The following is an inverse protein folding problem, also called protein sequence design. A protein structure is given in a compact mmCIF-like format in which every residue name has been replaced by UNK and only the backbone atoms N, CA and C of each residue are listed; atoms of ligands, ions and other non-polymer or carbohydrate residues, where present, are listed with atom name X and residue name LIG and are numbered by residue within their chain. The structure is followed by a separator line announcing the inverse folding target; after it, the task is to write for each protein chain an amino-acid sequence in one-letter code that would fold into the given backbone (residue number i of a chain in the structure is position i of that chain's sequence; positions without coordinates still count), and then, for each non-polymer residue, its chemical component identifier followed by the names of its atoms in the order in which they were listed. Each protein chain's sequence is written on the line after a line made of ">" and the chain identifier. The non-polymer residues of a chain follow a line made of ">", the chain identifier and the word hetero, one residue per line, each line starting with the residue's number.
data_IF_543901196460
#
_entry.id   IF_543901196460
#
_cell.length_a   1.000
_cell.length_b   1.000
_cell.length_c   1.000
_cell.angle_alpha   90.00
_cell.angle_beta   90.00
_cell.angle_gamma   90.00
#
_symmetry.space_group_name_H-M   'P 1'
#
loop_
_entity.id
_entity.type
_entity.pdbx_description
1 polymer ?
#
# COMPACT_ATOMS: atom_id res chain seq x y z
N UNK A 1 40.35 26.22 -27.08
CA UNK A 1 39.71 25.44 -26.21
C UNK A 1 39.65 25.87 -24.97
N UNK A 2 40.36 25.93 -23.94
CA UNK A 2 40.64 25.90 -22.88
C UNK A 2 40.62 27.13 -22.27
N UNK A 3 40.08 28.48 -23.23
CA UNK A 3 39.55 29.85 -22.51
C UNK A 3 38.25 29.82 -22.62
N UNK A 4 37.75 29.22 -23.16
CA UNK A 4 35.77 28.48 -23.31
C UNK A 4 35.73 28.33 -22.06
N UNK A 5 36.32 27.22 -22.31
CA UNK A 5 35.66 26.45 -20.82
C UNK A 5 36.08 27.00 -19.05
N UNK A 6 37.44 27.72 -19.38
CA UNK A 6 37.95 28.46 -18.22
C UNK A 6 36.43 29.61 -18.13
N UNK A 7 36.09 30.23 -18.87
CA UNK A 7 35.07 31.29 -19.18
C UNK A 7 33.13 30.72 -18.79
N UNK A 8 33.15 29.92 -19.44
CA UNK A 8 31.85 28.65 -18.47
C UNK A 8 31.89 28.69 -17.13
N UNK A 9 33.33 27.88 -16.50
CA UNK A 9 32.97 28.00 -15.44
C UNK A 9 33.00 29.36 -14.47
N UNK A 10 34.38 30.49 -15.12
CA UNK A 10 33.85 31.61 -14.38
C UNK A 10 32.31 31.94 -14.37
N UNK A 11 31.84 31.68 -14.89
CA UNK A 11 30.43 32.21 -15.32
C UNK A 11 29.61 31.35 -14.24
N UNK A 12 29.35 30.29 -14.31
CA UNK A 12 28.78 29.28 -12.85
C UNK A 12 29.23 29.91 -11.66
N UNK A 13 30.35 30.71 -11.53
CA UNK A 13 30.65 30.93 -10.44
C UNK A 13 30.50 32.69 -10.27
N UNK A 14 30.45 33.42 -10.87
CA UNK A 14 29.87 34.86 -11.13
C UNK A 14 28.37 35.16 -11.62
N UNK A 15 27.38 35.20 -11.22
CA UNK A 15 27.18 35.78 -9.72
C UNK A 15 26.51 34.87 -8.90
N UNK A 16 27.64 34.03 -8.56
CA UNK A 16 26.90 32.71 -7.48
C UNK A 16 25.43 33.04 -6.87
N UNK A 17 24.98 33.80 -6.70
CA UNK A 17 23.34 33.99 -6.14
C UNK A 17 22.46 33.69 -7.20
N UNK A 18 22.84 34.46 -8.51
CA UNK A 18 22.03 33.64 -9.86
C UNK A 18 21.72 32.06 -10.21
N UNK A 19 23.34 31.50 -10.16
CA UNK A 19 23.10 30.09 -10.64
C UNK A 19 23.01 29.43 -9.74
N UNK A 20 22.90 29.81 -7.80
CA UNK A 20 22.63 29.27 -7.32
C UNK A 20 20.79 28.96 -7.08
N UNK A 21 20.24 29.81 -7.34
CA UNK A 21 19.00 30.05 -7.26
C UNK A 21 18.00 29.33 -8.54
N UNK A 22 18.92 29.60 -9.76
CA UNK A 22 18.43 28.29 -10.92
C UNK A 22 18.66 27.00 -10.59
N UNK A 23 20.02 26.69 -9.92
CA UNK A 23 20.29 25.20 -9.27
C UNK A 23 19.74 24.73 -8.58
N UNK A 24 18.71 25.58 -7.21
CA UNK A 24 17.59 25.29 -6.15
C UNK A 24 16.41 25.02 -7.16
N UNK A 25 15.86 25.88 -8.09
CA UNK A 25 14.48 26.11 -8.32
C UNK A 25 14.90 24.34 -9.25
N UNK A 26 15.58 23.81 -10.41
CA UNK A 26 15.74 22.70 -10.54
C UNK A 26 15.61 21.89 -9.99
N UNK A 27 16.57 21.93 -8.71
CA UNK A 27 16.67 20.46 -7.80
C UNK A 27 15.39 21.00 -6.74
N UNK A 28 14.68 21.62 -6.65
CA UNK A 28 13.18 21.30 -5.57
C UNK A 28 12.57 20.82 -6.93
N UNK A 29 12.27 21.48 -8.21
CA UNK A 29 11.50 20.40 -9.11
C UNK A 29 11.50 18.78 -9.62
N UNK A 30 13.16 18.47 -9.60
CA UNK A 30 13.82 16.78 -9.26
C UNK A 30 13.24 16.05 -7.75
N UNK A 31 13.31 17.06 -6.67
CA UNK A 31 13.09 16.65 -5.49
C UNK A 31 11.23 16.55 -5.39
N UNK A 32 10.60 17.28 -5.74
CA UNK A 32 9.04 17.35 -5.71
C UNK A 32 8.79 16.02 -6.36
N UNK A 33 9.36 15.77 -7.90
CA UNK A 33 8.77 14.40 -8.66
C UNK A 33 9.63 13.16 -7.72
N UNK A 34 10.48 13.60 -7.13
CA UNK A 34 11.42 11.70 -6.43
C UNK A 34 10.96 12.00 -5.29
N UNK A 35 10.47 12.83 -4.55
CA UNK A 35 9.51 12.07 -3.74
C UNK A 35 8.37 11.58 -3.65
N UNK A 36 7.09 11.94 -4.78
CA UNK A 36 6.37 11.51 -5.05
C UNK A 36 6.42 9.85 -5.69
N UNK A 37 6.87 10.24 -6.89
CA UNK A 37 7.18 8.70 -7.65
C UNK A 37 8.21 7.78 -6.75
N UNK A 38 9.24 8.05 -5.84
CA UNK A 38 9.48 7.50 -5.13
C UNK A 38 8.60 6.59 -4.34
N UNK A 39 7.84 7.30 -3.34
CA UNK A 39 7.33 6.96 -2.48
C UNK A 39 5.93 5.65 -3.13
N UNK A 40 5.49 6.53 -4.18
CA UNK A 40 4.70 5.36 -4.97
C UNK A 40 5.22 4.59 -4.88
N UNK A 41 6.24 4.28 -6.17
CA UNK A 41 6.36 3.26 -6.03
C UNK A 41 6.97 1.71 -5.00
N UNK A 42 7.36 2.52 -4.06
CA UNK A 42 7.75 1.77 -2.53
C UNK A 42 5.94 1.21 -2.28
N UNK A 43 5.05 2.09 -1.89
CA UNK A 43 4.16 1.90 -1.23
C UNK A 43 3.08 0.77 -2.29
N UNK A 44 3.43 1.04 -3.32
CA UNK A 44 2.58 0.03 -4.73
C UNK A 44 2.92 -1.43 -4.06
N UNK A 45 4.24 -1.39 -4.34
CA UNK A 45 4.94 -2.72 -4.61
C UNK A 45 4.76 -3.30 -2.74
N UNK A 46 4.97 -2.72 -1.86
CA UNK A 46 4.73 -3.35 -0.23
C UNK A 46 3.20 -3.54 -0.50
N UNK A 47 2.49 -2.98 -0.76
CA UNK A 47 0.91 -2.99 -0.46
C UNK A 47 0.62 -4.38 -1.24
N UNK A 48 1.12 -4.51 -2.47
CA UNK A 48 1.17 -5.70 -3.43
C UNK A 48 1.49 -7.11 -2.28
N UNK A 49 2.29 -7.25 -2.08
CA UNK A 49 3.76 -7.74 -1.41
C UNK A 49 3.09 -8.32 0.00
N UNK A 50 2.77 -7.57 0.53
CA UNK A 50 1.87 -7.28 2.07
C UNK A 50 0.70 -8.31 2.04
N UNK A 51 0.12 -7.68 0.97
CA UNK A 51 -1.70 -8.55 0.81
C UNK A 51 -1.40 -10.23 0.21
N UNK A 52 -0.22 -10.04 -0.90
CA UNK A 52 0.12 -11.45 -1.58
C UNK A 52 0.57 -12.25 -0.35
N UNK A 53 1.13 -11.83 0.77
CA UNK A 53 2.28 -13.07 1.87
C UNK A 53 0.95 -13.47 2.56
N UNK A 54 -0.04 -12.58 2.77
CA UNK A 54 -1.16 -13.81 3.67
C UNK A 54 -2.17 -14.23 2.79
N UNK A 55 -1.43 -15.12 1.50
CA UNK A 55 -1.94 -15.97 0.57
C UNK A 55 -3.59 -15.64 0.32
N UNK A 56 -4.09 -14.72 0.15
CA UNK A 56 -5.28 -14.42 -0.18
C UNK A 56 -6.11 -15.56 -1.28
N UNK A 57 -7.45 -16.05 -0.74
CA UNK A 57 -8.04 -17.21 -0.75
C UNK A 57 -8.43 -16.86 -2.24
N UNK A 58 -8.57 -17.45 -3.24
CA UNK A 58 -9.15 -17.32 -4.51
C UNK A 58 -10.13 -16.36 -4.83
N UNK A 59 -11.01 -17.07 -3.60
CA UNK A 59 -12.96 -17.44 -3.61
C UNK A 59 -13.39 -17.46 -2.74
N UNK A 60 -14.49 -16.76 -2.01
CA UNK A 60 -15.34 -16.80 -0.84
C UNK A 60 -16.54 -17.03 -1.78
N UNK A 61 -16.94 -18.20 -0.96
CA UNK A 61 -18.18 -19.25 -0.92
C UNK A 61 -19.35 -19.12 -0.24
N UNK A 62 -20.54 -18.08 0.10
CA UNK A 62 -21.31 -18.11 1.38
C UNK A 62 -22.26 -18.75 1.09
N UNK A 63 -23.06 -19.62 1.92
CA UNK A 63 -23.67 -20.91 2.39
C UNK A 63 -24.74 -20.57 3.31
N UNK A 64 -25.81 -21.13 3.08
CA UNK A 64 -26.89 -21.15 4.08
C UNK A 64 -27.09 -21.97 5.41
N UNK A 65 -26.23 -23.05 5.08
CA UNK A 65 -25.92 -23.94 6.53
C UNK A 65 -24.15 -24.30 6.24
N UNK A 66 -24.91 -24.67 7.88
CA UNK A 66 -22.98 -24.41 9.02
C UNK A 66 -22.10 -25.76 7.60
N UNK A 67 -20.99 -25.56 6.92
CA UNK A 67 -20.40 -26.55 6.86
C UNK A 67 -19.59 -27.60 7.53
N UNK A 68 -19.91 -28.74 7.50
CA UNK A 68 -18.79 -29.80 8.21
C UNK A 68 -17.94 -30.00 7.44
N UNK A 69 -17.01 -30.91 8.34
CA UNK A 69 -14.88 -31.38 7.54
C UNK A 69 -15.16 -32.03 6.86
N UNK A 70 -16.30 -32.60 6.24
CA UNK A 70 -16.63 -34.28 5.08
C UNK A 70 -16.84 -33.66 4.12
N UNK A 71 -17.70 -32.28 4.27
CA UNK A 71 -18.18 -31.49 2.67
C UNK A 71 -16.58 -30.47 2.44
N UNK A 72 -15.95 -29.83 2.81
CA UNK A 72 -14.46 -29.09 2.95
C UNK A 72 -13.88 -30.04 2.32
N UNK A 73 -13.28 -31.63 2.80
CA UNK A 73 -12.52 -31.78 2.18
C UNK A 73 -12.72 -33.11 1.25
N UNK A 74 -13.94 -33.07 0.87
CA UNK A 74 -14.56 -33.46 -0.58
C UNK A 74 -14.36 -32.67 -1.26
N UNK A 75 -14.53 -31.52 -1.04
CA UNK A 75 -13.93 -29.80 -1.82
C UNK A 75 -12.56 -30.02 -2.30
N UNK A 76 -11.87 -30.24 -1.47
CA UNK A 76 -10.53 -30.11 -1.94
C UNK A 76 -9.96 -31.26 -2.48
N UNK A 77 -10.78 -32.13 -3.24
CA UNK A 77 -10.26 -33.59 -3.94
C UNK A 77 -10.88 -32.84 -5.82
N UNK A 78 -11.43 -31.62 -5.60
CA UNK A 78 -11.39 -31.14 -6.97
C UNK A 78 -10.48 -30.64 -7.76
N UNK A 79 -10.50 -31.09 -8.83
CA UNK A 79 -9.83 -30.54 -9.72
C UNK A 79 -9.12 -29.14 -9.59
N UNK A 80 -8.11 -28.84 -9.56
CA UNK A 80 -7.78 -27.59 -9.25
C UNK A 80 -8.12 -26.10 -8.30
N UNK A 81 -8.36 -27.60 -7.10
CA UNK A 81 -8.62 -26.77 -5.91
C UNK A 81 -6.96 -27.09 -5.36
N UNK A 82 -6.03 -26.35 -4.96
CA UNK A 82 -5.25 -26.46 -3.80
C UNK A 82 -6.00 -26.41 -2.15
N UNK A 83 -6.51 -25.49 -2.01
CA UNK A 83 -6.99 -25.61 -0.05
C UNK A 83 -8.31 -25.35 -0.18
N UNK A 84 -9.12 -25.80 0.40
CA UNK A 84 -10.23 -25.67 0.86
C UNK A 84 -10.57 -25.30 2.52
N UNK A 85 -10.97 -24.23 3.02
CA UNK A 85 -10.70 -23.93 4.20
C UNK A 85 -12.58 -23.39 4.85
N UNK A 86 -13.06 -23.99 5.86
CA UNK A 86 -14.03 -23.63 6.37
C UNK A 86 -13.76 -21.80 7.31
N UNK A 87 -14.98 -21.31 7.10
CA UNK A 87 -14.69 -19.60 7.67
C UNK A 87 -16.02 -19.23 8.42
N UNK A 88 -15.55 -18.02 9.36
CA UNK A 88 -16.96 -17.11 9.36
C UNK A 88 -16.38 -16.12 10.04
N UNK A 89 -16.98 -15.37 9.38
CA UNK A 89 -16.96 -13.54 10.04
C UNK A 89 -18.21 -13.38 10.21
N UNK A 90 -18.09 -12.83 11.53
CA UNK A 90 -19.22 -12.15 12.29
C UNK A 90 -18.86 -10.54 12.55
N UNK A 91 -19.73 -9.88 11.80
CA UNK A 91 -20.39 -8.77 12.34
C UNK A 91 -21.07 -8.47 14.05
N UNK A 92 -20.37 -7.70 14.74
CA UNK A 92 -20.45 -7.54 16.36
C UNK A 92 -20.28 -6.49 16.77
N UNK A 93 -20.33 -6.07 18.18
CA UNK A 93 -20.03 -4.72 18.50
C UNK A 93 -19.39 -4.56 20.05
N UNK A 94 -18.47 -3.48 19.95
CA UNK A 94 -17.49 -3.54 21.52
C UNK A 94 -17.86 -2.14 21.96
N UNK A 95 -17.86 -2.41 23.28
CA UNK A 95 -17.93 -1.08 24.19
C UNK A 95 -16.49 -0.39 24.60
N UNK A 96 -16.54 0.48 24.50
CA UNK A 96 -15.51 1.74 24.69
C UNK A 96 -15.35 2.61 25.22
N UNK A 97 -15.23 3.58 25.96
CA UNK A 97 -14.92 4.67 26.92
C UNK A 97 -16.95 5.12 26.65
N UNK A 98 -17.98 4.60 26.91
CA UNK A 98 -19.31 4.71 26.86
C UNK A 98 -20.08 4.39 25.49
N UNK A 99 -19.23 3.95 24.52
CA UNK A 99 -19.81 4.11 23.19
C UNK A 99 -19.46 2.32 22.62
N UNK A 100 -20.59 2.53 22.04
CA UNK A 100 -20.53 1.08 21.15
C UNK A 100 -20.14 1.34 19.65
N UNK A 101 -18.89 0.61 19.41
CA UNK A 101 -18.37 0.63 17.75
C UNK A 101 -18.20 -0.83 17.05
N UNK A 102 -18.60 -1.04 16.00
CA UNK A 102 -18.10 -2.51 15.26
C UNK A 102 -17.25 -2.88 15.30
N UNK A 103 -16.92 -4.68 15.94
CA UNK A 103 -16.34 -5.03 15.95
C UNK A 103 -16.69 -6.54 14.50
N UNK A 104 -15.28 -6.24 13.73
CA UNK A 104 -15.53 -7.88 12.90
C UNK A 104 -14.44 -8.82 13.31
N UNK A 105 -15.48 -9.86 13.63
CA UNK A 105 -14.78 -11.02 14.08
C UNK A 105 -14.61 -12.11 13.03
N UNK A 106 -13.29 -12.90 12.93
CA UNK A 106 -12.83 -13.88 12.00
C UNK A 106 -12.75 -14.83 12.62
N UNK A 107 -13.62 -16.15 12.47
CA UNK A 107 -13.87 -16.97 13.10
C UNK A 107 -12.90 -18.35 12.61
N UNK A 108 -11.89 -18.61 13.33
CA UNK A 108 -10.82 -19.77 12.72
C UNK A 108 -10.98 -20.97 13.18
N UNK A 109 -10.99 -22.01 12.43
CA UNK A 109 -11.06 -23.42 12.77
C UNK A 109 -9.88 -23.94 13.19
N UNK A 110 -8.73 -23.88 12.65
CA UNK A 110 -7.39 -24.09 13.20
C UNK A 110 -6.52 -23.19 12.71
N UNK A 111 -5.95 -22.66 14.32
CA UNK A 111 -5.03 -21.76 14.00
C UNK A 111 -3.25 -22.18 13.77
N UNK A 112 -3.16 -23.72 13.84
CA UNK A 112 -2.19 -23.91 12.98
C UNK A 112 -2.29 -24.53 11.90
N UNK A 113 -3.05 -24.49 11.58
CA UNK A 113 -3.72 -25.01 9.94
C UNK A 113 -3.74 -24.30 9.16
N UNK A 114 -4.01 -22.72 9.37
CA UNK A 114 -4.24 -21.98 8.51
C UNK A 114 -3.84 -21.52 7.42
N UNK A 115 -4.18 -21.87 5.98
CA UNK A 115 -3.76 -21.98 4.70
C UNK A 115 -3.89 -20.40 4.12
N UNK A 116 -5.03 -19.96 4.28
CA UNK A 116 -5.41 -18.89 3.45
C UNK A 116 -5.57 -17.70 4.29
N UNK A 117 -5.55 -16.53 4.02
CA UNK A 117 -5.57 -14.83 4.58
C UNK A 117 -5.28 -15.23 5.76
N UNK A 118 -3.85 -15.10 5.92
CA UNK A 118 -3.16 -15.57 7.36
C UNK A 118 -2.66 -14.00 7.63
N UNK A 119 -3.19 -14.21 9.34
CA UNK A 119 -2.72 -13.21 10.18
C UNK A 119 -0.99 -13.12 10.56
N UNK A 120 -0.33 -12.42 10.76
CA UNK A 120 1.04 -12.75 11.50
C UNK A 120 1.03 -12.55 12.52
N UNK A 121 1.84 -13.58 13.75
CA UNK A 121 2.08 -13.31 14.72
C UNK A 121 2.45 -12.15 15.39
N UNK A 122 2.34 -11.00 16.01
CA UNK A 122 3.15 -9.81 17.12
C UNK A 122 3.36 -10.08 18.03
N UNK A 123 2.74 -10.80 18.67
CA UNK A 123 2.83 -10.71 20.10
C UNK A 123 1.61 -11.65 20.85
N UNK A 124 2.04 -11.48 22.35
CA UNK A 124 1.12 -12.72 23.32
C UNK A 124 0.91 -14.16 22.94
N UNK A 125 -0.65 -14.66 23.12
CA UNK A 125 -0.73 -16.01 22.64
C UNK A 125 -0.57 -16.16 20.96
N UNK A 126 -0.31 -17.14 20.22
CA UNK A 126 -0.47 -17.51 19.46
C UNK A 126 -1.54 -18.14 18.75
N UNK A 127 -2.30 -18.61 19.46
CA UNK A 127 -3.90 -19.26 19.77
C UNK A 127 -4.65 -18.86 20.86
N UNK A 128 -6.25 -18.16 20.50
CA UNK A 128 -6.66 -17.62 21.59
C UNK A 128 -7.19 -18.92 22.41
N UNK A 129 -7.21 -18.93 23.68
CA UNK A 129 -8.13 -20.12 24.40
C UNK A 129 -9.49 -19.50 24.27
N UNK A 130 -10.62 -20.34 24.87
CA UNK A 130 -12.04 -20.09 24.78
C UNK A 130 -12.39 -18.58 25.79
N UNK A 131 -12.91 -18.04 25.22
CA UNK A 131 -13.33 -16.77 25.79
C UNK A 131 -12.23 -15.35 25.79
N UNK A 132 -11.28 -16.08 24.61
CA UNK A 132 -10.67 -14.95 24.19
C UNK A 132 -10.40 -14.70 22.65
N UNK A 133 -9.87 -13.59 22.56
CA UNK A 133 -9.35 -13.25 20.92
C UNK A 133 -7.96 -12.99 20.68
N UNK A 134 -7.49 -12.60 19.15
CA UNK A 134 -6.45 -12.41 18.77
C UNK A 134 -6.75 -10.44 18.41
N UNK A 135 -6.15 -9.61 18.77
CA UNK A 135 -6.56 -8.47 18.40
C UNK A 135 -5.74 -8.16 17.01
N UNK A 136 -6.47 -7.33 16.03
CA UNK A 136 -5.68 -7.04 14.67
C UNK A 136 -4.65 -5.59 15.65
N UNK A 137 -3.37 -5.46 15.02
CA UNK A 137 -2.78 -4.57 16.02
C UNK A 137 -2.80 -2.77 16.22
N UNK A 138 -3.78 -2.49 15.14
CA UNK A 138 -4.43 -1.31 14.73
C UNK A 138 -5.70 -1.04 15.55
N UNK A 139 -6.45 -1.89 16.12
CA UNK A 139 -7.25 -2.13 16.92
C UNK A 139 -7.05 -1.64 18.30
N UNK A 140 -6.41 -1.61 18.80
CA UNK A 140 -5.45 -1.35 20.06
C UNK A 140 -6.19 0.29 20.56
N UNK A 141 -5.70 1.12 19.87
CA UNK A 141 -5.86 2.27 19.30
C UNK A 141 -7.28 2.32 19.61
N UNK A 142 -8.11 2.36 18.65
CA UNK A 142 -9.68 2.24 18.83
C UNK A 142 -10.15 1.85 20.17
N UNK A 143 -10.07 0.63 20.47
CA UNK A 143 -10.26 -0.54 21.46
C UNK A 143 -9.76 0.60 23.28
N UNK A 144 -9.45 1.21 23.12
CA UNK A 144 -8.29 2.14 24.18
C UNK A 144 -7.76 1.02 25.16
N UNK A 145 -7.34 -0.55 24.98
CA UNK A 145 -7.04 -1.30 25.39
C UNK A 145 -5.79 -1.76 25.04
N UNK A 146 -4.87 -2.37 26.08
CA UNK A 146 -4.30 -3.56 25.87
C UNK A 146 -3.85 -4.93 25.41
N UNK A 147 -3.24 -5.42 25.42
CA UNK A 147 -3.24 -7.23 25.72
C UNK A 147 -3.23 -7.46 26.95
N UNK A 148 -3.69 -8.68 26.71
CA UNK A 148 -4.42 -9.01 28.75
C UNK A 148 -5.33 -8.48 29.10
N UNK A 149 -6.00 -7.25 28.77
CA UNK A 149 -7.27 -6.82 28.96
C UNK A 149 -8.82 -7.22 28.47
N UNK A 150 -9.70 -6.90 29.14
CA UNK A 150 -10.97 -7.65 28.96
C UNK A 150 -11.66 -6.88 27.86
N UNK A 151 -12.39 -7.11 26.94
CA UNK A 151 -13.04 -5.98 26.18
C UNK A 151 -15.04 -6.36 26.21
N UNK A 152 -15.64 -5.67 26.15
CA UNK A 152 -17.40 -5.92 26.15
C UNK A 152 -17.85 -6.32 24.84
N UNK A 153 -18.16 -7.32 24.45
CA UNK A 153 -18.38 -7.58 23.00
C UNK A 153 -19.94 -8.24 23.24
N UNK A 154 -20.79 -7.69 22.60
CA UNK A 154 -22.47 -7.98 22.15
C UNK A 154 -22.89 -7.53 20.60
N UNK A 155 -23.34 -9.20 20.53
CA UNK A 155 -23.56 -9.53 19.36
C UNK A 155 -25.24 -8.85 19.15
N UNK A 156 -25.74 -8.85 18.02
CA UNK A 156 -26.48 -8.11 17.78
C UNK A 156 -28.27 -8.34 18.56
N UNK A 157 -28.81 -9.39 19.32
CA UNK A 157 -29.31 -9.70 20.27
C UNK A 157 -29.10 -10.55 21.40
N UNK A 158 -27.93 -10.46 21.38
CA UNK A 158 -27.15 -10.98 22.47
C UNK A 158 -26.89 -10.05 24.15
N UNK A 159 -26.59 -11.38 24.74
CA UNK A 159 -26.13 -10.41 26.36
C UNK A 159 -24.39 -9.85 26.08
N UNK A 160 -23.96 -8.86 26.66
CA UNK A 160 -22.61 -8.27 26.60
C UNK A 160 -21.88 -9.53 27.43
N UNK A 161 -20.78 -9.73 26.62
CA UNK A 161 -20.01 -10.79 27.10
C UNK A 161 -18.70 -10.24 27.24
N UNK A 162 -18.06 -11.05 28.41
CA UNK A 162 -16.06 -10.04 28.30
C UNK A 162 -15.39 -11.17 27.89
N UNK A 163 -14.50 -10.68 26.58
CA UNK A 163 -13.37 -11.83 25.78
C UNK A 163 -12.34 -10.86 26.16
N UNK A 164 -11.37 -11.44 26.21
CA UNK A 164 -10.36 -11.69 26.87
C UNK A 164 -9.18 -11.20 25.54
N UNK A 165 -8.52 -10.48 25.86
CA UNK A 165 -7.43 -9.96 24.72
C UNK A 165 -5.93 -10.46 24.75
N UNK A 166 -5.91 -11.54 24.16
CA UNK A 166 -4.73 -12.41 24.58
C UNK A 166 -3.63 -12.40 23.56
N UNK A 167 -3.59 -11.92 22.59
CA UNK A 167 -2.60 -11.08 21.80
C UNK A 167 -2.42 -10.46 20.67
N UNK A 168 -1.51 -10.43 20.19
CA UNK A 168 -1.32 -9.83 18.88
C UNK A 168 -1.12 -9.63 17.56
N UNK A 169 -1.91 -9.76 16.62
CA UNK A 169 -1.43 -9.81 15.08
C UNK A 169 -1.53 -8.80 14.35
N UNK A 170 -0.62 -9.34 13.28
CA UNK A 170 -1.06 -8.42 12.06
C UNK A 170 -1.38 -9.07 10.51
N UNK A 171 -2.79 -8.00 10.09
CA UNK A 171 -3.22 -8.73 9.11
C UNK A 171 -2.73 -7.41 7.90
N UNK A 172 -2.04 -7.02 7.08
CA UNK A 172 -1.71 -6.25 5.70
C UNK A 172 -3.20 -6.45 5.00
N UNK A 173 -4.08 -7.16 4.69
CA UNK A 173 -5.11 -7.59 3.95
C UNK A 173 -6.41 -6.39 4.69
N UNK A 174 -6.38 -6.30 6.00
CA UNK A 174 -7.55 -5.24 6.61
C UNK A 174 -6.89 -4.07 6.58
N UNK A 175 -7.77 -2.67 6.17
CA UNK A 175 -8.05 -1.41 6.45
C UNK A 175 -7.33 -1.03 7.91
N UNK A 176 -6.77 -0.25 8.13
CA UNK A 176 -6.40 0.78 9.66
C UNK A 176 -7.82 0.48 10.40
N UNK A 177 -7.75 0.29 11.72
CA UNK A 177 -8.98 0.17 12.80
C UNK A 177 -9.74 1.40 12.92
N UNK A 178 -8.51 2.64 13.02
CA UNK A 178 -9.11 3.89 12.53
C UNK A 178 -9.73 4.62 11.76
N UNK A 179 -9.26 4.25 10.40
CA UNK A 179 -10.02 4.43 9.30
C UNK A 179 -11.55 3.94 9.25
N UNK A 180 -11.76 2.57 9.47
CA UNK A 180 -12.88 1.92 9.42
C UNK A 180 -14.23 2.66 10.73
N UNK A 181 -13.53 2.77 11.87
CA UNK A 181 -14.30 2.90 12.76
C UNK A 181 -14.16 1.53 13.58
N UNK A 182 -13.58 0.58 12.94
CA UNK A 182 -14.26 -1.33 12.97
C UNK A 182 -13.02 -1.41 13.69
N UNK A 183 -13.32 -2.50 14.94
CA UNK A 183 -11.96 -3.34 15.66
C UNK A 183 -11.91 -4.74 14.60
N UNK A 184 -11.12 -5.40 14.79
CA UNK A 184 -10.48 -6.52 14.07
C UNK A 184 -9.99 -7.46 15.18
N UNK A 185 -10.81 -9.00 15.13
CA UNK A 185 -10.53 -9.63 15.87
C UNK A 185 -10.24 -11.47 15.86
N UNK A 186 -9.67 -12.38 16.12
CA UNK A 186 -9.82 -13.84 15.37
C UNK A 186 -9.66 -14.32 16.40
N UNK A 187 -11.10 -14.96 16.35
CA UNK A 187 -10.92 -16.10 17.38
C UNK A 187 -11.90 -18.00 17.26
N UNK A 188 -12.00 -18.86 17.67
CA UNK A 188 -11.77 -20.16 17.66
C UNK A 188 -13.88 -20.11 18.02
N UNK A 189 -14.01 -21.39 17.63
CA UNK A 189 -15.53 -21.65 17.33
C UNK A 189 -15.83 -22.11 18.93
N UNK A 190 -15.13 -21.75 19.85
CA UNK A 190 -15.30 -22.19 21.51
C UNK A 190 -15.94 -20.78 21.75
N UNK A 191 -15.37 -20.22 21.35
CA UNK A 191 -15.84 -18.21 21.49
C UNK A 191 -16.55 -17.62 20.73
N UNK A 192 -17.26 -18.08 19.60
CA UNK A 192 -18.06 -18.10 18.61
C UNK A 192 -19.29 -18.64 19.55
N UNK A 193 -19.13 -19.85 20.11
CA UNK A 193 -20.21 -20.27 20.86
C UNK A 193 -20.51 -19.43 22.17
N UNK A 194 -19.96 -19.08 22.79
CA UNK A 194 -20.07 -18.16 23.66
C UNK A 194 -20.56 -16.64 23.38
N UNK A 195 -20.54 -16.15 22.45
CA UNK A 195 -21.23 -14.99 21.77
C UNK A 195 -22.47 -15.51 21.23
N UNK A 196 -22.25 -16.45 20.13
CA UNK A 196 -23.81 -16.64 19.43
C UNK A 196 -23.28 -18.52 19.49
N UNK A 197 -24.36 -18.82 20.32
CA UNK A 197 -24.21 -20.65 20.23
C UNK A 197 -24.82 -21.07 18.98
N UNK A 198 -26.15 -20.14 17.90
CA UNK A 198 -26.34 -20.72 16.93
C UNK A 198 -25.32 -20.08 15.60
N UNK A 199 -24.35 -19.91 15.68
CA UNK A 199 -23.71 -19.14 14.60
C UNK A 199 -22.19 -20.61 14.87
N UNK A 200 -22.09 -20.94 13.38
CA UNK A 200 -21.01 -21.38 12.60
C UNK A 200 -20.26 -21.04 11.66
N UNK A 201 -19.45 -22.09 11.25
CA UNK A 201 -18.87 -21.59 10.11
C UNK A 201 -19.76 -21.94 8.42
N UNK A 202 -20.14 -20.94 7.99
CA UNK A 202 -20.88 -20.52 7.07
C UNK A 202 -20.24 -20.05 5.63
N UNK A 203 -19.03 -19.81 5.51
CA UNK A 203 -18.39 -19.46 4.34
C UNK A 203 -17.37 -20.28 3.96
N UNK A 204 -16.88 -20.96 2.88
CA UNK A 204 -15.84 -21.37 2.17
C UNK A 204 -15.10 -20.85 1.57
N UNK A 205 -13.56 -20.35 1.94
CA UNK A 205 -12.55 -20.49 1.04
C UNK A 205 -11.96 -21.29 0.60
N UNK A 206 -11.12 -21.29 -0.51
CA UNK A 206 -10.79 -21.93 -1.77
C UNK A 206 -9.56 -21.15 -2.30
N UNK A 207 -8.29 -22.29 -2.55
CA UNK A 207 -7.05 -20.97 -2.93
C UNK A 207 -7.34 -22.43 -4.62
N UNK A 208 -7.33 -21.45 -5.59
CA UNK A 208 -6.86 -22.78 -6.99
C UNK A 208 -5.64 -23.19 -7.04
N UNK A 209 -5.10 -24.14 -7.42
CA UNK A 209 -4.12 -24.67 -7.71
C UNK A 209 -2.98 -23.93 -8.87
N UNK A 210 -3.80 -24.00 -10.08
CA UNK A 210 -3.31 -23.19 -11.07
C UNK A 210 -3.97 -21.63 -11.71
N UNK A 211 -3.26 -21.08 -12.65
CA UNK A 211 -4.42 -19.71 -12.89
C UNK A 211 -4.82 -18.79 -12.36
N UNK A 212 -3.78 -18.83 -10.72
CA UNK A 212 -4.63 -18.00 -9.84
C UNK A 212 -4.98 -16.62 -10.06
N UNK A 213 -3.92 -15.72 -11.32
CA UNK A 213 -3.61 -14.56 -11.33
C UNK A 213 -5.33 -14.38 -12.75
N UNK A 214 -6.03 -15.24 -13.31
CA UNK A 214 -6.92 -15.76 -13.87
C UNK A 214 -8.27 -15.52 -13.44
N UNK A 215 -9.20 -14.22 -13.86
CA UNK A 215 -9.99 -14.08 -12.66
C UNK A 215 -11.33 -15.11 -13.81
N UNK A 216 -11.32 -15.61 -14.85
CA UNK A 216 -12.18 -15.86 -15.45
C UNK A 216 -12.51 -18.07 -15.01
N UNK A 217 -10.76 -18.24 -14.90
CA UNK A 217 -10.34 -19.59 -14.44
C UNK A 217 -10.94 -19.77 -12.77
N UNK A 218 -10.50 -18.65 -11.80
CA UNK A 218 -11.24 -18.87 -10.79
C UNK A 218 -12.44 -18.89 -10.91
N UNK A 219 -13.23 -17.76 -11.47
CA UNK A 219 -14.62 -17.95 -11.44
C UNK A 219 -14.80 -19.49 -12.13
N UNK A 220 -14.67 -20.10 -13.41
CA UNK A 220 -15.02 -21.28 -14.03
C UNK A 220 -14.84 -22.31 -12.36
N UNK A 221 -13.64 -22.00 -11.50
CA UNK A 221 -13.26 -23.00 -11.07
C UNK A 221 -14.38 -22.73 -9.69
N UNK A 222 -14.68 -21.83 -9.07
CA UNK A 222 -15.72 -21.46 -7.98
C UNK A 222 -17.34 -21.24 -8.43
N UNK A 223 -17.42 -21.96 -9.41
CA UNK A 223 -18.73 -22.17 -9.85
C UNK A 223 -18.50 -23.58 -9.93
N UNK A 224 -18.31 -24.74 -10.49
CA UNK A 224 -17.92 -25.73 -10.36
C UNK A 224 -18.08 -26.08 -8.55
N UNK A 225 -17.58 -26.07 -7.49
CA UNK A 225 -17.26 -25.71 -6.28
C UNK A 225 -19.14 -25.62 -6.06
N UNK A 226 -19.31 -24.49 -6.57
CA UNK A 226 -20.94 -24.19 -6.09
C UNK A 226 -21.32 -25.15 -6.21
N UNK A 227 -21.26 -25.60 -7.59
CA UNK A 227 -22.91 -26.29 -7.92
C UNK A 227 -22.36 -27.61 -7.16
N UNK A 228 -21.15 -28.47 -7.04
CA UNK A 228 -20.90 -29.31 -5.58
C UNK A 228 -21.64 -29.59 -4.05
N UNK A 229 -21.39 -28.20 -4.19
CA UNK A 229 -22.24 -27.15 -2.91
C UNK A 229 -23.66 -27.68 -2.68
N UNK A 230 -23.86 -27.49 -3.89
CA UNK A 230 -25.64 -27.27 -4.29
C UNK A 230 -26.28 -28.77 -3.86
N UNK A 231 -25.52 -30.05 -5.28
CA UNK A 231 -25.61 -31.23 -5.20
C UNK A 231 -25.60 -31.77 -3.84
N UNK A 232 -24.78 -30.85 -2.54
CA UNK A 232 -24.94 -31.47 -1.17
C UNK A 232 -25.80 -31.10 -0.27
N UNK A 233 -26.94 -30.32 -0.50
CA UNK A 233 -28.16 -29.90 -0.18
C UNK A 233 -27.56 -28.52 0.49
N UNK A 234 -26.72 -27.51 0.09
CA UNK A 234 -26.42 -26.27 0.49
C UNK A 234 -26.98 -25.51 -0.69
N UNK A 235 -27.61 -24.01 -0.11
CA UNK A 235 -27.87 -23.11 -0.98
C UNK A 235 -26.78 -22.23 -0.76
N UNK A 236 -26.54 -21.66 -2.16
CA UNK A 236 -24.94 -20.48 -2.06
C UNK A 236 -25.66 -19.34 -2.34
N UNK A 237 -25.56 -18.54 -1.31
CA UNK A 237 -25.76 -16.69 -1.43
C UNK A 237 -25.32 -16.02 -2.34
N UNK A 238 -23.27 -16.18 -2.27
CA UNK A 238 -22.93 -15.54 -3.37
C UNK A 238 -21.27 -16.25 -3.10
N UNK A 239 -20.70 -15.87 -4.43
CA UNK A 239 -19.60 -16.24 -4.39
C UNK A 239 -18.49 -14.34 -4.83
N UNK A 240 -17.75 -14.76 -3.85
CA UNK A 240 -16.60 -13.11 -3.82
C UNK A 240 -15.33 -14.00 -4.07
N UNK A 241 -15.04 -12.98 -5.22
CA UNK A 241 -13.61 -13.71 -5.89
C UNK A 241 -12.88 -12.24 -5.52
N UNK A 242 -11.76 -11.87 -5.29
CA UNK A 242 -11.25 -10.86 -4.78
C UNK A 242 -10.60 -10.33 -6.20
N UNK A 243 -9.77 -8.85 -6.75
CA UNK A 243 -8.99 -8.60 -7.56
C UNK A 243 -8.44 -9.66 -7.48
N UNK A 244 -7.49 -10.75 -8.69
CA UNK A 244 -5.88 -11.54 -8.36
C UNK A 244 -4.51 -10.64 -8.22
N UNK A 245 -3.64 -10.82 -7.46
CA UNK A 245 -2.75 -10.03 -7.34
C UNK A 245 -2.95 -8.55 -7.18
N UNK A 246 -4.10 -8.07 -6.55
CA UNK A 246 -3.90 -6.65 -6.53
C UNK A 246 -4.71 -6.85 -5.03
N UNK A 247 -4.08 -5.90 -4.22
CA UNK A 247 -5.06 -5.78 -2.60
C UNK A 247 -6.44 -4.91 -3.32
N UNK A 248 -6.94 -4.98 -2.24
CA UNK A 248 -8.67 -4.95 -2.41
C UNK A 248 -8.91 -3.63 -2.90
N UNK A 249 -8.00 -2.57 -1.36
CA UNK A 249 -8.42 -1.35 -1.73
C UNK A 249 -7.24 -0.61 -2.85
N UNK A 250 -6.49 -1.55 -3.69
CA UNK A 250 -5.45 -0.43 -4.58
C UNK A 250 -5.92 0.21 -5.58
N UNK A 251 -7.50 0.20 -5.79
CA UNK A 251 -7.96 1.55 -6.55
C UNK A 251 -7.74 2.41 -6.36
N UNK A 252 -8.46 2.83 -4.81
CA UNK A 252 -8.65 3.60 -4.40
C UNK A 252 -7.10 4.78 -3.97
N UNK A 253 -5.83 3.51 -3.63
CA UNK A 253 -4.70 4.18 -3.44
C UNK A 253 -3.82 4.83 -5.02
N UNK A 254 -4.28 3.85 -6.12
CA UNK A 254 -3.78 4.15 -7.48
C UNK A 254 -4.57 6.02 -7.58
N UNK A 255 -5.75 6.12 -7.46
CA UNK A 255 -6.35 6.69 -7.70
C UNK A 255 -5.89 8.69 -6.71
N UNK A 256 -5.38 8.11 -5.73
CA UNK A 256 -5.30 9.48 -4.66
C UNK A 256 -3.87 9.71 -4.98
N UNK A 257 -2.87 8.29 -5.54
CA UNK A 257 -1.77 8.29 -6.27
C UNK A 257 -1.40 9.28 -7.56
N UNK A 258 -2.27 8.70 -8.32
CA UNK A 258 -2.51 9.68 -9.88
C UNK A 258 -2.85 11.35 -9.34
N UNK A 259 -3.20 11.28 -8.81
CA UNK A 259 -3.35 13.06 -8.19
C UNK A 259 -2.16 13.68 -7.54
N UNK A 260 -1.41 12.93 -7.15
CA UNK A 260 -0.04 13.48 -6.69
C UNK A 260 1.06 13.61 -7.76
N UNK A 261 1.09 12.37 -8.63
CA UNK A 261 1.69 12.14 -9.92
C UNK A 261 1.08 13.45 -10.91
N UNK A 262 -0.07 14.15 -11.15
CA UNK A 262 -0.31 15.30 -11.74
C UNK A 262 -0.30 16.57 -11.35
N UNK A 263 0.09 16.72 -9.70
CA UNK A 263 0.67 17.96 -9.24
C UNK A 263 2.41 17.97 -9.22
N UNK A 264 2.70 16.51 -9.34
CA UNK A 264 4.29 16.82 -9.63
C UNK A 264 4.64 16.84 -10.99
N UNK A 265 3.90 16.88 -11.81
CA UNK A 265 4.09 17.35 -13.51
C UNK A 265 3.72 18.64 -13.45
N UNK A 266 2.87 19.16 -12.58
CA UNK A 266 2.26 20.70 -12.99
C UNK A 266 3.65 21.14 -11.87
N UNK A 267 4.36 20.95 -11.18
CA UNK A 267 5.56 21.64 -10.20
C UNK A 267 6.80 21.07 -11.55
N UNK A 268 6.95 20.31 -11.93
CA UNK A 268 7.95 20.54 -13.11
C UNK A 268 7.91 21.48 -14.24
N UNK A 269 6.69 21.69 -14.71
CA UNK A 269 6.05 22.69 -16.10
C UNK A 269 6.51 24.18 -15.24
N UNK A 270 6.19 24.19 -14.10
CA UNK A 270 6.15 25.54 -13.09
C UNK A 270 7.88 25.86 -13.18
N UNK A 271 8.59 25.17 -12.58
CA UNK A 271 9.77 24.56 -12.42
C UNK A 271 10.64 25.01 -13.79
N UNK A 272 10.54 24.33 -15.15
CA UNK A 272 10.96 24.90 -16.26
C UNK A 272 10.47 26.34 -17.04
N UNK A 273 9.21 26.52 -16.51
CA UNK A 273 9.04 28.00 -17.01
C UNK A 273 10.28 29.03 -16.22
N UNK A 274 10.17 28.99 -14.88
CA UNK A 274 11.26 29.71 -13.94
C UNK A 274 12.84 29.25 -14.17
N UNK A 275 13.33 28.21 -15.10
CA UNK A 275 14.28 27.75 -15.54
C UNK A 275 14.61 29.04 -16.80
N UNK A 276 13.42 28.65 -17.79
CA UNK A 276 13.50 29.35 -18.77
C UNK A 276 13.84 30.89 -19.12
N UNK A 277 12.86 31.74 -17.84
CA UNK A 277 12.63 32.96 -17.99
C UNK A 277 14.16 33.30 -16.98
N UNK A 278 14.98 32.75 -16.23
CA UNK A 278 15.75 32.60 -15.46
C UNK A 278 17.26 33.05 -16.29
N UNK A 279 17.17 31.92 -17.46
CA UNK A 279 18.25 31.59 -18.88
C UNK A 279 17.75 32.77 -19.48
N UNK A 280 16.76 33.42 -19.93
CA UNK A 280 16.41 34.37 -20.50
C UNK A 280 17.00 35.58 -20.54
N UNK A 281 16.73 35.79 -18.87
CA UNK A 281 17.06 37.28 -17.99
C UNK A 281 18.74 37.39 -18.35
N UNK A 282 19.65 35.78 -17.89
CA UNK A 282 21.05 36.53 -17.70
C UNK A 282 21.64 36.12 -19.43
N UNK A 283 21.04 35.97 -20.33
CA UNK A 283 21.25 36.11 -21.56
C UNK A 283 21.01 37.34 -22.21
N UNK A 284 19.85 37.99 -21.61
CA UNK A 284 19.73 39.66 -22.01
C UNK A 284 21.19 40.67 -21.25
N UNK A 285 21.15 39.98 -19.89
CA UNK A 285 22.04 40.95 -19.00
C UNK A 285 23.88 40.79 -20.09
N UNK A 286 24.10 39.75 -20.65
CA UNK A 286 25.37 38.97 -21.50
C UNK A 286 25.54 39.69 -22.56
N UNK A 287 24.08 40.18 -22.97
CA UNK A 287 24.18 40.75 -24.39
C UNK A 287 25.39 41.30 -24.79
N UNK A 288 26.44 42.57 -24.25
CA UNK A 288 27.31 43.10 -24.40
C UNK A 288 28.35 42.44 -24.81
N UNK A 289 28.35 41.01 -23.71
CA UNK A 289 29.72 40.06 -23.94
C UNK A 289 28.81 39.32 -25.27
N UNK A 290 28.17 38.76 -25.61
CA UNK A 290 28.03 38.26 -26.62
C UNK A 290 28.16 39.17 -28.09
N UNK A 291 27.75 40.02 -27.89
CA UNK A 291 28.15 41.32 -29.24
C UNK A 291 29.96 41.15 -29.18
N UNK A 292 30.48 41.60 -28.23
CA UNK A 292 31.80 41.17 -28.45
C UNK A 292 32.56 39.71 -28.87
N UNK A 293 32.21 38.82 -28.24
CA UNK A 293 32.01 37.46 -28.94
C UNK A 293 32.47 37.12 -30.49
N UNK A 294 30.51 37.73 -31.32
CA UNK A 294 30.46 37.97 -32.20
C UNK A 294 31.17 38.85 -33.24
N UNK A 295 31.59 39.91 -32.89
CA UNK A 295 32.71 41.33 -33.59
C UNK A 295 34.18 40.33 -33.60
N UNK A 296 34.50 39.77 -32.81
CA UNK A 296 35.95 38.79 -32.59
C UNK A 296 35.58 37.31 -33.58
N UNK A 297 34.32 37.48 -34.19
CA UNK A 297 34.58 36.17 -35.27
C UNK A 297 33.56 35.01 -34.82
N UNK A 298 33.20 34.88 -33.63
CA UNK A 298 32.37 33.51 -32.71
C UNK A 298 30.93 33.78 -33.62
N UNK A 299 30.68 32.34 -33.81
CA UNK A 299 29.37 32.21 -34.62
C UNK A 299 28.22 32.07 -33.30
N UNK A 300 27.49 32.14 -33.85
CA UNK A 300 25.63 32.04 -33.03
C UNK A 300 25.72 30.60 -32.58
N UNK A 301 26.44 29.24 -33.61
CA UNK A 301 26.20 28.67 -32.66
C UNK A 301 27.20 27.92 -31.50
N UNK A 302 28.24 28.47 -31.68
CA UNK A 302 28.98 28.73 -30.56
C UNK A 302 29.07 28.96 -29.29
N UNK A 303 28.31 30.35 -29.44
CA UNK A 303 27.35 31.05 -28.29
C UNK A 303 26.71 30.18 -27.54
N UNK A 304 25.80 29.60 -28.81
CA UNK A 304 24.48 29.28 -28.19
C UNK A 304 24.98 27.33 -27.46
N UNK A 305 26.00 26.82 -27.99
CA UNK A 305 26.63 25.86 -27.38
C UNK A 305 27.45 26.55 -25.91
N UNK A 306 27.95 27.29 -25.55
CA UNK A 306 28.53 27.76 -24.32
C UNK A 306 27.37 27.88 -23.35
N UNK A 307 26.25 28.34 -23.75
CA UNK A 307 24.94 28.77 -23.09
C UNK A 307 24.50 26.93 -22.38
N UNK A 308 24.24 26.26 -23.78
CA UNK A 308 23.62 25.00 -23.43
C UNK A 308 24.18 24.11 -22.51
N UNK A 309 25.74 24.37 -22.59
CA UNK A 309 26.52 23.62 -21.40
C UNK A 309 26.57 24.08 -20.36
N UNK A 310 26.68 26.29 -20.13
CA UNK A 310 26.91 26.25 -18.91
C UNK A 310 25.24 25.60 -18.08
N UNK A 311 23.93 25.60 -18.47
CA UNK A 311 22.46 25.00 -18.53
C UNK A 311 23.02 23.62 -17.79
N UNK A 312 23.35 23.12 -18.64
CA UNK A 312 23.62 21.15 -18.19
C UNK A 312 24.97 21.04 -17.06
N UNK A 313 25.65 21.89 -16.66
CA UNK A 313 26.43 21.98 -15.84
C UNK A 313 25.33 21.91 -14.66
N UNK A 314 24.57 23.21 -14.40
CA UNK A 314 23.36 23.90 -13.47
C UNK A 314 22.21 22.51 -13.44
N UNK A 315 22.00 21.90 -13.98
CA UNK A 315 21.22 20.68 -14.08
C UNK A 315 21.53 20.04 -13.75
N UNK A 316 23.25 19.19 -14.00
CA UNK A 316 23.76 18.03 -12.92
C UNK A 316 23.87 18.50 -11.42
N UNK A 317 24.34 19.85 -11.56
CA UNK A 317 24.73 20.44 -9.67
C UNK A 317 23.35 19.92 -9.15
N UNK A 318 22.06 20.37 -9.88
CA UNK A 318 20.69 20.31 -9.62
C UNK A 318 20.39 18.73 -9.12
N UNK A 319 20.66 17.93 -9.83
CA UNK A 319 20.52 16.40 -9.85
C UNK A 319 21.10 15.80 -9.04
N UNK A 320 22.65 16.18 -8.46
CA UNK A 320 23.11 15.55 -7.58
C UNK A 320 22.78 16.49 -6.43
N UNK A 321 22.03 17.47 -6.08
CA UNK A 321 21.75 17.68 -4.73
C UNK A 321 19.85 17.27 -4.76
N UNK A 322 18.99 17.36 -5.75
CA UNK A 322 18.03 16.69 -5.55
C UNK A 322 17.27 15.15 -5.52
N UNK A 323 17.97 14.28 -5.93
CA UNK A 323 18.15 13.08 -6.08
C UNK A 323 18.51 12.29 -4.79
N UNK A 324 19.13 12.54 -4.10
CA UNK A 324 19.71 12.19 -2.69
C UNK A 324 18.62 12.63 -1.50
N UNK A 325 18.28 13.90 -1.82
CA UNK A 325 17.64 14.62 -0.77
C UNK A 325 16.19 14.10 -1.22
N UNK A 326 15.57 13.93 -2.42
CA UNK A 326 14.34 13.35 -2.71
C UNK A 326 14.11 12.18 -2.07
N UNK A 327 14.89 11.07 -2.01
CA UNK A 327 15.12 9.52 -1.55
C UNK A 327 15.34 9.19 -0.45
N UNK A 328 15.72 10.48 0.54
CA UNK A 328 15.74 10.77 2.22
C UNK A 328 14.00 11.18 2.70
N UNK A 329 13.78 12.53 1.74
CA UNK A 329 12.43 13.06 1.74
C UNK A 329 10.97 11.42 1.13
N UNK A 330 11.36 10.59 0.67
CA UNK A 330 10.44 10.02 0.16
C UNK A 330 10.46 8.47 1.19
N UNK A 331 11.71 8.61 2.03
CA UNK A 331 12.06 7.49 2.72
C UNK A 331 11.01 7.89 4.03
N UNK A 332 11.10 9.07 4.26
CA UNK A 332 10.04 9.84 5.69
C UNK A 332 8.91 9.62 4.95
N UNK A 333 8.43 9.59 3.75
CA UNK A 333 7.35 9.64 3.69
C UNK A 333 6.01 8.31 3.62
N UNK A 334 7.21 7.22 2.37
CA UNK A 334 6.59 6.08 2.73
C UNK A 334 6.50 5.20 3.68
N UNK A 335 7.32 5.58 4.85
CA UNK A 335 7.35 5.03 6.10
C UNK A 335 5.95 5.76 6.85
N UNK A 336 6.01 6.99 7.02
CA UNK A 336 4.26 7.45 7.77
C UNK A 336 3.29 6.70 6.91
N UNK A 337 3.31 6.97 5.21
CA UNK A 337 2.32 6.54 4.78
C UNK A 337 1.87 4.66 5.26
N UNK A 338 3.08 3.79 5.46
CA UNK A 338 3.09 2.18 5.60
C UNK A 338 2.12 2.40 7.01
N UNK A 339 2.85 2.88 7.88
CA UNK A 339 1.60 2.99 9.41
C UNK A 339 0.33 3.24 8.94
N UNK A 340 0.03 4.36 8.11
CA UNK A 340 -1.09 5.02 8.28
C UNK A 340 -1.82 3.68 7.19
N UNK A 341 -1.32 3.04 6.58
CA UNK A 341 -1.83 2.07 5.77
C UNK A 341 -1.88 0.70 6.88
N UNK A 342 -1.76 0.36 7.57
CA UNK A 342 -0.85 -0.84 8.18
C UNK A 342 -0.55 -1.81 7.39
N UNK A 343 0.96 -1.42 6.66
CA UNK A 343 1.97 -1.67 5.87
C UNK A 343 3.22 -1.87 6.68
N UNK A 344 3.87 -3.25 5.85
CA UNK A 344 5.25 -3.43 6.56
C UNK A 344 6.49 -3.10 5.58
N UNK A 345 7.21 -2.22 5.69
CA UNK A 345 8.00 -2.01 4.53
C UNK A 345 9.31 -3.11 4.43
N UNK A 346 9.26 -4.07 3.56
CA UNK A 346 10.42 -5.05 3.62
C UNK A 346 11.14 -4.52 2.82
N UNK A 347 10.94 -3.71 1.77
CA UNK A 347 11.99 -3.50 0.34
C UNK A 347 11.37 -1.91 0.52
N UNK A 348 12.94 -1.41 0.85
CA UNK A 348 12.68 0.14 0.36
C UNK A 348 13.55 1.05 -0.89
N UNK A 349 14.25 -0.41 -1.32
CA UNK A 349 14.54 0.26 -2.70
C UNK A 349 13.45 1.21 -3.74
N UNK A 350 14.11 1.96 -4.00
CA UNK A 350 13.57 3.00 -4.98
C UNK A 350 14.06 2.57 -6.59
N UNK A 351 12.67 2.21 -7.56
CA UNK A 351 13.26 1.48 -9.16
C UNK A 351 14.56 2.58 -9.68
N UNK A 352 15.60 1.99 -10.30
CA UNK A 352 16.07 2.79 -11.05
C UNK A 352 15.25 3.85 -12.32
N UNK A 353 14.25 3.34 -12.73
CA UNK A 353 13.63 4.21 -13.96
C UNK A 353 13.03 5.64 -13.12
N UNK A 354 12.87 5.52 -11.72
CA UNK A 354 12.46 6.55 -11.37
C UNK A 354 13.50 7.62 -11.02
N UNK A 355 14.73 7.24 -10.82
CA UNK A 355 15.93 8.20 -10.99
C UNK A 355 15.95 8.46 -12.35
N UNK A 356 16.20 8.04 -13.22
CA UNK A 356 15.83 8.20 -14.46
C UNK A 356 15.15 9.60 -15.15
N UNK A 357 14.03 9.18 -14.60
CA UNK A 357 13.28 10.66 -14.89
C UNK A 357 13.24 11.86 -14.46
#
# INVERSE_FOLDING_TARGET
>A
MKTRYNKIIRDVKTPFSKSLMLVLAIAIGVFGIGVILGSYSVIKREMKDNYLSTVPASATIEVDKYLTKEIVDSIKMVEGIEVAERHATLLTRMYVNGKWYPLLLFVIDDFNKKETNKAFYVSGARKPASGAMLVERTAYGLMNSKEGDELVVKFSNGLPQKIKLAGTVHNPASPPAWQEQTGYGYINLSTLKLINKEKGFDQLRILVSEGQHSLDHIKKISQSVAQQLKMAGYKVHGIQIPPPNRHPHQSQMDTVMTIFVIFSFLVLILGSILVATTVATLMVKQIRQIGIMKTIGATSTQVSTMFLVMIFLLCLLALIIGIPTSQIAAAGLYNQLAELLNLEIRNSSIPFWVILL
#
